data_IF_356884258704
#
_entry.id   IF_356884258704
#
_cell.length_a   1.000
_cell.length_b   1.000
_cell.length_c   1.000
_cell.angle_alpha   90.00
_cell.angle_beta   90.00
_cell.angle_gamma   90.00
#
_symmetry.space_group_name_H-M   'P 1'
#
loop_
_entity.id
_entity.type
_entity.pdbx_description
1 polymer ?
#
# COMPACT_ATOMS: atom_id res chain seq x y z
N UNK A 1 50.63 27.88 -33.90
CA UNK A 1 50.75 26.59 -33.91
C UNK A 1 50.93 26.29 -32.47
N UNK A 2 49.84 26.44 -31.84
CA UNK A 2 50.25 26.19 -29.87
C UNK A 2 50.15 24.82 -29.90
N UNK A 3 51.22 23.66 -28.90
CA UNK A 3 51.01 22.43 -28.81
C UNK A 3 50.93 22.23 -27.26
N UNK A 4 49.10 21.77 -26.74
CA UNK A 4 48.58 21.50 -25.83
C UNK A 4 49.32 20.39 -25.01
N UNK A 5 50.11 20.22 -24.44
CA UNK A 5 50.47 19.51 -23.16
C UNK A 5 49.05 18.74 -22.73
N UNK A 6 48.54 17.91 -22.65
CA UNK A 6 47.93 17.37 -21.84
C UNK A 6 48.84 15.94 -20.20
N UNK A 7 48.46 16.33 -19.36
CA UNK A 7 48.98 15.85 -18.25
C UNK A 7 47.70 14.56 -17.79
N UNK A 8 48.03 13.38 -18.47
CA UNK A 8 47.22 12.60 -18.06
C UNK A 8 47.97 11.68 -16.48
N UNK A 9 46.81 12.17 -15.28
CA UNK A 9 47.95 11.52 -14.19
C UNK A 9 47.53 10.24 -13.87
N UNK A 10 47.85 8.87 -14.40
CA UNK A 10 47.44 7.70 -13.96
C UNK A 10 48.02 7.20 -12.66
N UNK A 11 47.04 6.75 -11.63
CA UNK A 11 47.20 6.43 -10.19
C UNK A 11 47.45 4.53 -10.72
N UNK A 12 48.60 3.75 -10.61
CA UNK A 12 49.11 2.61 -10.96
C UNK A 12 48.19 2.13 -8.95
N UNK A 13 47.42 0.78 -9.29
CA UNK A 13 47.35 -0.13 -7.86
C UNK A 13 48.79 -0.70 -7.81
N UNK A 14 48.97 -0.75 -7.20
CA UNK A 14 50.01 -1.45 -6.23
C UNK A 14 49.89 -2.27 -5.53
N UNK A 15 50.00 -3.77 -5.94
CA UNK A 15 49.40 -5.13 -5.33
C UNK A 15 50.46 -6.02 -4.93
N UNK A 16 50.91 -6.23 -3.61
CA UNK A 16 51.66 -6.56 -2.42
C UNK A 16 51.81 -6.79 -1.61
N UNK A 17 50.85 -7.46 -1.09
CA UNK A 17 51.28 -8.86 -0.35
C UNK A 17 51.85 -8.76 1.17
N UNK A 18 50.44 -9.12 1.90
CA UNK A 18 50.81 -10.17 3.01
C UNK A 18 50.08 -10.59 3.34
N UNK A 19 50.38 -12.09 2.75
CA UNK A 19 49.18 -13.48 3.76
C UNK A 19 49.94 -13.45 5.09
N UNK A 20 49.60 -13.53 5.87
CA UNK A 20 49.79 -13.66 7.57
C UNK A 20 48.65 -15.17 7.79
N UNK A 21 48.80 -16.00 7.94
CA UNK A 21 48.18 -17.05 8.38
C UNK A 21 47.40 -16.87 9.90
N UNK A 22 46.62 -16.73 9.93
CA UNK A 22 46.03 -16.93 11.58
C UNK A 22 44.62 -17.68 11.25
N UNK A 23 44.10 -18.62 12.12
CA UNK A 23 43.01 -19.46 11.96
C UNK A 23 41.64 -18.78 13.00
N UNK A 24 40.23 -18.95 12.23
CA UNK A 24 39.25 -18.87 12.49
C UNK A 24 39.00 -17.65 13.56
N UNK A 25 38.48 -16.47 13.00
CA UNK A 25 38.08 -15.53 13.04
C UNK A 25 36.24 -15.15 12.75
N UNK A 26 35.39 -15.76 14.24
CA UNK A 26 34.12 -15.85 13.97
C UNK A 26 33.68 -14.61 13.10
N UNK A 27 33.09 -15.42 12.12
CA UNK A 27 31.66 -14.54 11.37
C UNK A 27 30.81 -13.99 12.87
N UNK A 28 30.78 -12.98 13.37
CA UNK A 28 29.76 -12.56 13.43
C UNK A 28 28.62 -12.11 12.09
N UNK A 29 27.32 -12.81 12.21
CA UNK A 29 26.76 -12.06 11.15
C UNK A 29 26.03 -10.88 11.90
N UNK A 30 26.65 -10.10 10.78
CA UNK A 30 26.06 -8.52 11.44
C UNK A 30 24.39 -8.14 11.13
N UNK A 31 24.01 -8.48 12.26
CA UNK A 31 22.57 -8.53 12.51
C UNK A 31 21.99 -7.21 13.33
N UNK A 32 22.46 -6.33 11.84
CA UNK A 32 21.57 -4.65 11.58
C UNK A 32 19.83 -5.50 11.15
N UNK A 33 19.47 -6.51 11.62
CA UNK A 33 18.07 -6.68 11.91
C UNK A 33 17.31 -4.78 11.92
N UNK A 34 17.72 -4.16 11.17
CA UNK A 34 16.66 -3.03 10.86
C UNK A 34 15.69 -3.67 11.10
N UNK A 35 14.38 -3.31 12.41
CA UNK A 35 13.17 -3.59 12.34
C UNK A 35 12.66 -3.07 11.32
N UNK A 36 12.06 -4.26 10.32
CA UNK A 36 11.20 -4.16 8.88
C UNK A 36 9.84 -2.99 9.70
N UNK A 37 9.76 -1.61 9.50
CA UNK A 37 8.99 -1.40 9.98
C UNK A 37 7.64 -1.39 8.41
N UNK A 38 6.96 -2.19 9.26
CA UNK A 38 5.90 -2.23 8.41
C UNK A 38 4.31 -1.23 7.92
N UNK A 39 5.58 -0.34 7.25
CA UNK A 39 4.65 0.72 6.94
C UNK A 39 3.06 0.56 6.13
N UNK A 40 2.82 -0.57 6.20
CA UNK A 40 1.02 -0.91 5.92
C UNK A 40 0.52 -1.07 7.02
N UNK A 41 1.66 -1.30 8.61
CA UNK A 41 0.48 -1.63 9.79
C UNK A 41 -0.49 -0.50 9.97
N UNK A 42 -0.41 0.69 9.49
CA UNK A 42 -1.13 2.11 9.85
C UNK A 42 -2.82 1.83 8.73
N UNK A 43 -2.50 1.22 7.66
CA UNK A 43 -3.76 1.18 6.79
C UNK A 43 -4.56 -0.25 6.92
N UNK A 44 -5.71 -0.32 6.79
CA UNK A 44 -6.57 1.02 6.09
C UNK A 44 -6.90 2.09 6.89
N UNK A 45 -6.67 3.43 6.83
CA UNK A 45 -7.01 4.53 7.50
C UNK A 45 -8.72 4.49 7.31
N UNK A 46 -9.10 4.52 8.60
CA UNK A 46 -10.65 4.30 8.73
C UNK A 46 -11.65 6.33 9.18
N UNK A 47 -10.50 7.01 9.82
CA UNK A 47 -11.15 8.34 9.99
C UNK A 47 -10.45 9.13 9.76
N UNK A 48 -10.75 10.40 9.79
CA UNK A 48 -10.22 11.82 9.54
C UNK A 48 -8.96 11.79 10.41
N UNK A 49 -9.41 11.51 11.62
CA UNK A 49 -7.62 12.12 12.48
C UNK A 49 -6.58 10.67 12.09
N UNK A 50 -6.63 9.67 11.40
CA UNK A 50 -5.48 8.76 11.27
C UNK A 50 -5.16 9.92 9.51
N UNK A 51 -6.20 9.91 8.77
CA UNK A 51 -5.66 10.53 7.76
C UNK A 51 -5.11 11.85 7.56
N UNK A 52 -5.45 12.78 8.75
CA UNK A 52 -4.53 14.23 9.44
C UNK A 52 -3.27 13.50 9.99
N UNK A 53 -2.74 12.60 10.52
CA UNK A 53 -1.60 11.78 11.25
C UNK A 53 -0.87 11.55 10.19
N UNK A 54 -1.49 10.63 9.34
CA UNK A 54 -0.66 10.23 8.01
C UNK A 54 -0.26 11.59 7.36
N UNK A 55 -1.17 12.35 7.31
CA UNK A 55 -0.96 14.05 6.18
C UNK A 55 0.51 14.59 6.97
N UNK A 56 0.61 15.03 8.41
CA UNK A 56 1.64 15.14 9.16
C UNK A 56 2.94 14.97 9.42
N UNK A 57 2.99 13.36 9.18
CA UNK A 57 3.79 12.49 8.81
C UNK A 57 4.87 12.98 7.46
N UNK A 58 3.76 12.81 6.19
CA UNK A 58 4.10 13.42 4.37
C UNK A 58 4.49 14.64 4.77
N UNK A 59 4.18 15.83 5.44
CA UNK A 59 4.83 16.81 5.85
C UNK A 59 5.63 17.29 6.21
N UNK A 60 6.27 16.65 7.44
CA UNK A 60 7.40 16.93 7.95
C UNK A 60 8.76 16.20 7.01
N UNK A 61 8.41 15.87 5.62
CA UNK A 61 9.58 15.80 4.81
C UNK A 61 10.46 14.71 5.00
N UNK A 62 10.30 14.08 5.50
CA UNK A 62 11.09 12.58 5.23
C UNK A 62 11.21 12.20 3.89
N UNK A 63 11.68 12.18 3.71
CA UNK A 63 11.54 11.86 1.57
C UNK A 63 11.80 10.46 1.92
N UNK A 64 12.81 9.89 2.69
CA UNK A 64 13.25 8.19 2.93
C UNK A 64 11.56 7.70 3.29
N UNK A 65 10.99 7.97 4.18
CA UNK A 65 9.23 7.49 4.74
C UNK A 65 8.42 7.54 3.47
N UNK A 66 8.46 8.92 2.29
CA UNK A 66 8.00 8.82 1.34
C UNK A 66 8.09 7.86 0.37
N UNK A 67 9.21 7.60 -0.03
CA UNK A 67 10.10 6.86 -0.98
C UNK A 67 9.37 5.40 -0.37
N UNK A 68 9.74 4.88 0.81
CA UNK A 68 9.41 3.76 1.22
C UNK A 68 8.19 3.51 1.05
N UNK A 69 7.21 4.12 1.51
CA UNK A 69 5.97 4.06 1.39
C UNK A 69 5.37 3.70 0.00
N UNK A 70 6.18 4.45 -1.33
CA UNK A 70 5.89 4.59 -2.47
C UNK A 70 6.36 3.33 -3.13
N UNK A 71 7.23 2.61 -2.76
CA UNK A 71 7.52 1.04 -2.92
C UNK A 71 7.31 0.17 -2.42
N UNK A 72 6.40 0.20 -1.24
CA UNK A 72 5.65 -0.22 -0.54
C UNK A 72 4.21 -0.78 -1.16
N UNK A 73 3.53 0.59 -1.71
CA UNK A 73 2.50 0.07 -2.24
C UNK A 73 2.46 0.04 -3.62
N UNK A 74 3.81 0.38 -4.63
CA UNK A 74 4.23 -0.77 -5.73
C UNK A 74 4.16 -2.26 -5.32
N UNK A 75 4.70 -2.54 -4.40
CA UNK A 75 4.67 -3.99 -4.14
C UNK A 75 3.78 -4.38 -3.84
N UNK A 76 2.91 -4.05 -3.06
CA UNK A 76 1.40 -4.64 -2.23
C UNK A 76 0.29 -4.30 -3.07
N UNK A 77 0.17 -3.79 -4.25
CA UNK A 77 -0.42 -3.46 -5.12
C UNK A 77 -1.10 -4.50 -6.16
N UNK A 78 -2.15 -5.01 -6.91
CA UNK A 78 -2.30 -6.03 -7.70
C UNK A 78 -3.08 -5.05 -8.94
N UNK A 79 -3.12 -5.56 -9.97
CA UNK A 79 -3.69 -5.28 -11.31
C UNK A 79 -2.81 -4.82 -12.46
N UNK A 80 -3.15 -5.14 -13.70
CA UNK A 80 -2.84 -5.01 -15.11
C UNK A 80 -2.89 -4.12 -15.68
N UNK A 81 -3.61 -2.82 -15.07
CA UNK A 81 -3.54 -1.63 -15.65
C UNK A 81 -3.76 -0.73 -14.79
N UNK A 82 -3.44 0.98 -14.78
CA UNK A 82 -3.62 1.87 -14.11
C UNK A 82 -4.95 1.85 -13.05
N UNK A 83 -5.83 1.73 -13.77
CA UNK A 83 -7.70 1.87 -13.02
C UNK A 83 -7.31 0.79 -11.44
N UNK A 84 -6.80 -0.41 -12.30
CA UNK A 84 -6.84 -1.71 -11.32
C UNK A 84 -5.84 -1.81 -10.19
N UNK A 85 -4.90 -0.79 -10.81
CA UNK A 85 -4.09 -0.84 -9.93
C UNK A 85 -3.94 0.61 -8.55
N UNK A 86 -4.93 1.64 -9.12
CA UNK A 86 -5.04 2.91 -8.54
C UNK A 86 -6.33 2.09 -7.45
N UNK A 87 -7.12 1.39 -8.00
CA UNK A 87 -7.98 0.98 -7.23
C UNK A 87 -7.58 0.08 -6.06
N UNK A 88 -6.77 -0.90 -6.47
CA UNK A 88 -6.38 -1.61 -5.32
C UNK A 88 -5.22 -0.93 -4.44
N UNK A 89 -4.26 0.10 -4.77
CA UNK A 89 -4.02 0.87 -4.15
C UNK A 89 -5.00 1.65 -2.87
N UNK A 90 -5.72 2.66 -3.21
CA UNK A 90 -7.18 3.03 -2.66
C UNK A 90 -7.55 2.10 -1.68
N UNK A 91 -7.54 0.99 -1.94
CA UNK A 91 -7.93 -0.35 -0.96
C UNK A 91 -7.30 -0.85 0.20
N UNK A 92 -6.02 -0.68 -0.14
CA UNK A 92 -4.81 -0.78 0.96
C UNK A 92 -5.02 0.34 2.07
N UNK A 93 -5.33 1.53 1.42
CA UNK A 93 -4.70 2.73 2.01
C UNK A 93 -5.96 3.26 2.74
N UNK A 94 -7.53 3.10 2.25
CA UNK A 94 -8.39 4.07 2.80
C UNK A 94 -9.42 2.53 3.40
N UNK A 95 -10.49 2.92 4.20
CA UNK A 95 -11.69 2.63 4.15
C UNK A 95 -12.90 3.52 3.52
N UNK A 96 -14.30 2.72 3.19
CA UNK A 96 -14.84 3.47 2.85
C UNK A 96 -15.82 4.38 3.36
N UNK A 97 -15.36 3.90 4.94
CA UNK A 97 -15.97 4.66 5.43
C UNK A 97 -15.46 6.14 5.60
N UNK A 98 -14.21 5.99 5.40
CA UNK A 98 -13.27 7.53 5.23
C UNK A 98 -13.19 7.94 3.88
N UNK A 99 -13.95 7.62 2.45
CA UNK A 99 -13.41 7.40 1.71
C UNK A 99 -15.31 8.35 1.26
N UNK A 100 -16.45 7.74 1.85
CA UNK A 100 -17.50 8.52 1.37
C UNK A 100 -17.64 9.69 1.61
N UNK A 101 -16.91 11.04 2.50
CA UNK A 101 -16.59 12.02 2.89
C UNK A 101 -16.23 13.10 2.05
N UNK A 102 -15.40 12.20 0.95
CA UNK A 102 -14.47 12.90 0.21
C UNK A 102 -14.73 12.86 -1.36
N UNK A 103 -14.72 13.75 -1.94
CA UNK A 103 -14.10 13.86 -3.57
C UNK A 103 -13.13 14.53 -4.13
N UNK A 104 -12.90 14.55 -5.54
CA UNK A 104 -11.42 15.01 -5.89
C UNK A 104 -11.43 16.78 -5.35
N UNK A 105 -12.47 17.09 -5.88
CA UNK A 105 -12.45 18.81 -5.93
C UNK A 105 -13.53 19.42 -4.41
N UNK A 106 -13.82 18.53 -3.70
CA UNK A 106 -15.14 18.84 -2.68
C UNK A 106 -16.22 19.13 -3.33
N UNK A 107 -16.71 18.91 -4.63
CA UNK A 107 -17.92 18.67 -4.88
C UNK A 107 -19.57 17.84 -4.16
N UNK A 108 -20.32 18.53 -4.13
CA UNK A 108 -21.35 17.84 -3.31
C UNK A 108 -21.30 17.62 -1.90
N UNK A 109 -20.89 18.97 -1.47
CA UNK A 109 -20.43 19.10 0.24
C UNK A 109 -19.47 18.13 1.07
N UNK A 110 -18.90 17.52 -0.10
CA UNK A 110 -17.67 16.68 0.68
C UNK A 110 -16.68 17.28 0.51
N UNK A 111 -15.21 16.95 1.22
CA UNK A 111 -13.56 17.44 1.35
C UNK A 111 -13.12 17.63 -0.04
N UNK A 112 -12.26 18.13 -0.29
CA UNK A 112 -11.21 17.94 -1.32
C UNK A 112 -10.18 17.13 -1.34
N UNK A 113 -10.08 15.84 -1.80
CA UNK A 113 -9.09 14.64 -1.59
C UNK A 113 -8.08 15.46 -2.07
N UNK A 114 -8.02 16.11 -3.24
CA UNK A 114 -6.91 16.56 -3.94
C UNK A 114 -5.75 17.59 -3.08
N UNK A 115 -6.13 17.67 -2.12
CA UNK A 115 -5.27 18.29 -0.94
C UNK A 115 -4.95 17.94 -0.34
N UNK A 116 -4.44 16.58 -0.10
CA UNK A 116 -3.96 15.63 0.39
C UNK A 116 -2.51 15.02 -0.32
N UNK A 117 -1.45 15.42 0.75
CA UNK A 117 -0.10 14.67 -0.28
C UNK A 117 0.06 13.62 -0.28
N UNK A 118 -0.89 12.59 0.25
CA UNK A 118 -1.24 11.26 0.52
C UNK A 118 -1.91 11.16 -0.98
N UNK A 119 -2.58 11.95 -1.76
CA UNK A 119 -2.56 11.88 -3.75
C UNK A 119 -1.70 12.03 -4.33
N UNK A 120 -0.47 12.56 -3.94
CA UNK A 120 0.97 12.49 -4.53
C UNK A 120 1.39 11.38 -4.44
N UNK A 121 1.57 10.45 -3.05
CA UNK A 121 2.21 9.56 -3.00
C UNK A 121 1.01 8.11 -4.15
N UNK A 122 -0.24 8.12 -3.93
CA UNK A 122 -0.73 7.16 -4.76
C UNK A 122 -0.54 7.24 -6.66
N UNK A 123 -0.50 8.76 -6.76
CA UNK A 123 0.33 9.12 -8.09
C UNK A 123 1.26 8.45 -8.69
N UNK A 124 2.71 8.63 -7.41
CA UNK A 124 3.95 8.50 -7.65
C UNK A 124 4.23 6.59 -7.63
N UNK A 125 3.39 6.28 -6.97
CA UNK A 125 3.38 4.62 -6.78
C UNK A 125 2.86 4.11 -8.39
N UNK A 126 1.64 4.95 -8.63
CA UNK A 126 0.90 4.12 -9.91
C UNK A 126 1.92 4.58 -11.09
N UNK A 127 2.50 5.71 -11.61
CA UNK A 127 3.69 6.20 -12.35
C UNK A 127 4.89 5.34 -12.56
N UNK A 128 4.89 4.80 -11.34
CA UNK A 128 6.62 4.56 -10.98
C UNK A 128 5.96 2.95 -11.11
N UNK A 129 5.20 2.20 -11.67
CA UNK A 129 4.72 1.06 -11.96
C UNK A 129 4.15 0.64 -13.34
N UNK A 130 3.75 1.95 -14.06
CA UNK A 130 3.80 1.86 -15.77
C UNK A 130 4.73 2.93 -16.07
N UNK A 131 5.91 2.87 -16.30
CA UNK A 131 7.12 3.63 -16.23
C UNK A 131 6.80 4.61 -18.16
N UNK A 132 6.28 3.19 -18.67
CA UNK A 132 5.91 3.59 -20.45
C UNK A 132 5.08 4.74 -20.44
N UNK A 133 3.92 4.56 -19.63
CA UNK A 133 2.66 5.34 -19.80
C UNK A 133 2.79 6.85 -19.63
N UNK A 134 3.25 7.33 -19.94
CA UNK A 134 3.96 9.17 -19.92
C UNK A 134 2.85 10.33 -19.91
N UNK A 135 1.65 9.42 -20.10
CA UNK A 135 0.41 10.66 -20.06
C UNK A 135 -0.76 9.66 -19.01
N UNK A 136 0.11 8.97 -17.82
CA UNK A 136 -0.66 7.99 -17.00
C UNK A 136 -1.34 9.19 -15.63
N UNK A 137 -1.09 10.05 -15.68
CA UNK A 137 -1.47 11.45 -14.44
C UNK A 137 -3.34 11.52 -14.40
N UNK A 138 -3.80 11.70 -15.51
CA UNK A 138 -5.24 11.91 -15.62
C UNK A 138 -5.92 10.92 -15.80
N UNK A 139 -5.68 9.52 -16.27
CA UNK A 139 -5.74 8.23 -16.04
C UNK A 139 -5.99 7.92 -14.87
N UNK A 140 -4.84 8.31 -14.00
CA UNK A 140 -4.96 8.00 -12.11
C UNK A 140 -5.91 8.55 -11.44
N UNK A 141 -6.23 9.98 -11.53
CA UNK A 141 -6.72 10.71 -11.05
C UNK A 141 -8.35 10.81 -11.51
N UNK A 142 -8.58 10.27 -12.78
CA UNK A 142 -10.15 9.75 -12.94
C UNK A 142 -10.40 8.37 -12.31
N UNK A 143 -9.19 7.65 -11.87
CA UNK A 143 -9.75 6.06 -11.59
C UNK A 143 -9.74 6.82 -9.82
N UNK A 144 -9.11 7.50 -9.49
CA UNK A 144 -9.42 7.77 -8.03
C UNK A 144 -10.76 8.86 -7.70
N UNK A 145 -11.31 9.80 -8.77
CA UNK A 145 -12.54 10.13 -8.49
C UNK A 145 -13.46 9.28 -8.73
N UNK A 146 -13.53 8.22 -9.84
CA UNK A 146 -14.55 7.29 -9.39
C UNK A 146 -14.48 6.24 -8.85
N UNK A 147 -13.22 6.02 -7.87
CA UNK A 147 -13.31 5.22 -6.21
C UNK A 147 -14.14 5.90 -5.43
N UNK A 148 -14.34 7.47 -5.49
CA UNK A 148 -14.04 7.78 -4.38
C UNK A 148 -16.34 8.35 -4.67
N UNK A 149 -16.46 8.41 -5.50
CA UNK A 149 -17.75 8.72 -5.84
C UNK A 149 -18.33 6.89 -5.58
N UNK A 150 -17.86 6.05 -6.25
CA UNK A 150 -18.66 4.61 -5.56
C UNK A 150 -18.30 4.06 -4.36
N UNK A 151 -17.69 4.70 -3.07
CA UNK A 151 -17.57 4.64 -1.82
C UNK A 151 -18.89 4.16 -0.86
N UNK A 152 -20.08 4.86 -1.11
CA UNK A 152 -21.40 5.10 -0.79
C UNK A 152 -21.81 3.35 -1.20
N UNK A 153 -21.75 3.48 -2.31
CA UNK A 153 -22.62 2.27 -3.00
C UNK A 153 -21.50 1.20 -2.60
N UNK A 154 -20.41 1.12 -2.26
CA UNK A 154 -19.59 -0.07 -2.16
C UNK A 154 -19.59 -0.42 -0.55
N UNK A 155 -19.83 0.35 1.04
CA UNK A 155 -20.47 0.51 1.70
C UNK A 155 -21.60 -0.44 1.75
N UNK A 156 -23.24 -0.16 0.75
CA UNK A 156 -24.16 -0.70 0.89
C UNK A 156 -24.28 -2.12 0.19
N UNK A 157 -22.88 -2.48 -0.91
CA UNK A 157 -22.58 -3.59 -1.36
C UNK A 157 -22.44 -4.34 0.04
N UNK A 158 -21.35 -3.91 1.05
CA UNK A 158 -20.90 -5.04 2.24
C UNK A 158 -21.57 -5.32 3.08
N UNK A 159 -22.94 -4.05 3.27
CA UNK A 159 -23.98 -4.60 4.43
C UNK A 159 -25.12 -5.25 3.77
N UNK A 160 -25.35 -5.30 2.58
CA UNK A 160 -25.75 -6.35 1.94
C UNK A 160 -25.18 -7.97 1.83
N UNK A 161 -24.17 -7.94 1.66
CA UNK A 161 -23.50 -9.55 1.67
C UNK A 161 -22.92 -10.05 2.81
N UNK A 162 -22.81 -9.12 3.69
CA UNK A 162 -23.22 -9.29 5.54
C UNK A 162 -23.73 -9.94 6.28
N UNK A 163 -25.44 -9.40 5.72
CA UNK A 163 -27.08 -9.78 6.04
C UNK A 163 -26.87 -11.42 5.37
N UNK A 164 -26.56 -11.81 3.60
CA UNK A 164 -26.83 -12.82 3.09
C UNK A 164 -26.01 -13.89 3.74
N UNK A 165 -24.80 -13.61 4.71
CA UNK A 165 -24.29 -14.80 4.96
C UNK A 165 -25.20 -14.60 6.42
N UNK A 166 -25.52 -13.82 6.85
CA UNK A 166 -26.39 -14.30 8.45
C UNK A 166 -26.86 -15.23 8.33
N UNK A 167 -27.51 -14.76 7.38
CA UNK A 167 -29.13 -15.41 7.13
C UNK A 167 -28.62 -17.05 6.54
N UNK A 168 -27.43 -17.23 5.88
CA UNK A 168 -27.13 -18.62 5.13
C UNK A 168 -26.61 -19.83 6.86
N UNK A 169 -26.13 -18.39 7.49
CA UNK A 169 -25.49 -19.34 8.58
C UNK A 169 -26.56 -19.60 9.89
N UNK A 170 -27.61 -19.30 9.52
CA UNK A 170 -28.66 -19.03 10.70
C UNK A 170 -29.21 -20.35 10.11
N UNK A 171 -29.50 -20.55 9.02
CA UNK A 171 -30.10 -22.01 8.15
C UNK A 171 -29.25 -22.71 8.49
N UNK A 172 -28.21 -22.42 8.10
CA UNK A 172 -27.13 -23.81 8.25
C UNK A 172 -27.30 -24.64 9.93
N UNK A 173 -27.30 -23.64 11.08
CA UNK A 173 -27.13 -24.08 12.27
C UNK A 173 -28.78 -24.45 12.38
N UNK A 174 -29.58 -23.78 11.96
CA UNK A 174 -30.93 -24.71 12.38
C UNK A 174 -31.02 -26.26 11.86
N UNK A 175 -30.38 -26.80 10.92
CA UNK A 175 -30.23 -27.75 10.07
C UNK A 175 -29.51 -28.60 10.92
N UNK A 176 -28.50 -28.06 11.68
CA UNK A 176 -28.25 -29.23 12.94
C UNK A 176 -28.72 -29.55 13.96
N UNK A 177 -29.90 -28.38 14.55
CA UNK A 177 -30.41 -28.27 15.60
C UNK A 177 -31.56 -29.58 15.55
N UNK A 178 -31.91 -29.11 14.32
CA UNK A 178 -33.13 -30.19 13.82
C UNK A 178 -32.51 -31.82 14.16
N UNK A 179 -31.81 -32.34 13.41
CA UNK A 179 -31.30 -33.72 13.07
C UNK A 179 -30.39 -33.72 14.41
N UNK A 180 -30.44 -33.36 15.62
CA UNK A 180 -30.30 -34.05 16.96
C UNK A 180 -31.07 -34.79 17.58
N UNK A 181 -32.57 -34.28 17.97
CA UNK A 181 -33.67 -34.63 18.52
C UNK A 181 -33.65 -36.40 18.03
N UNK A 182 -33.72 -36.68 16.74
CA UNK A 182 -34.19 -38.10 16.37
C UNK A 182 -33.51 -39.31 16.43
N UNK A 183 -32.13 -39.21 17.46
CA UNK A 183 -31.12 -40.09 17.91
C UNK A 183 -30.66 -40.28 18.90
N UNK A 184 -32.04 -40.16 20.49
CA UNK A 184 -31.82 -40.41 21.63
C UNK A 184 -32.63 -41.31 22.10
N UNK A 185 -33.89 -41.96 21.19
CA UNK A 185 -34.96 -42.34 21.48
C UNK A 185 -35.05 -43.64 20.84
N UNK A 186 -34.30 -44.73 21.78
CA UNK A 186 -34.01 -45.92 21.49
C UNK A 186 -32.67 -47.03 22.34
N UNK A 187 -32.97 -46.42 23.13
CA UNK A 187 -32.10 -47.35 24.59
C UNK A 187 -33.37 -48.09 25.49
N UNK A 188 -34.20 -48.69 25.74
CA UNK A 188 -34.63 -49.36 26.98
C UNK A 188 -34.66 -50.80 26.41
#
# INVERSE_FOLDING_TARGET
>A
MNKVKSNVNYVKQDVSSFIEDNPATNRQPNSNINSEENHLSCFPLKNENELLAMESTLQNGEINYTNKLVSTLIFASEGKNISKVTYSILKIMFSDELLKYYSWKGQKNKKPFSEFKICKVIIDAVRQKFPEQKDSRNYIISSIMSWLAQAPTRIANKEKQKKKRETADYHHRQDYEDNIDDNNINST
#
